data_IF_587975655661
#
_entry.id   IF_587975655661
#
_cell.length_a   1.000
_cell.length_b   1.000
_cell.length_c   1.000
_cell.angle_alpha   90.00
_cell.angle_beta   90.00
_cell.angle_gamma   90.00
#
_symmetry.space_group_name_H-M   'P 1'
#
loop_
_entity.id
_entity.type
_entity.pdbx_description
1 polymer ?
#
# COMPACT_ATOMS: atom_id res chain seq x y z
N UNK A 1 21.15 -10.13 42.00
CA UNK A 1 19.37 -10.56 41.45
C UNK A 1 19.10 -8.54 40.59
N UNK A 2 20.24 -7.77 41.50
CA UNK A 2 20.00 -6.20 41.03
C UNK A 2 20.04 -6.08 39.25
N UNK A 3 21.51 -6.48 39.45
CA UNK A 3 21.96 -6.27 37.82
C UNK A 3 20.92 -6.95 36.83
N UNK A 4 20.72 -8.10 37.20
CA UNK A 4 19.86 -9.14 35.91
C UNK A 4 18.43 -8.11 36.35
N UNK A 5 18.19 -7.64 37.07
CA UNK A 5 16.53 -6.98 36.86
C UNK A 5 16.34 -5.85 36.21
N UNK A 6 17.96 -5.00 36.14
CA UNK A 6 18.00 -3.69 35.58
C UNK A 6 18.45 -3.90 34.46
N UNK A 7 19.43 -5.11 33.88
CA UNK A 7 19.72 -5.48 32.44
C UNK A 7 18.29 -5.63 31.47
N UNK A 8 17.42 -6.57 32.15
CA UNK A 8 16.10 -6.39 31.67
C UNK A 8 15.64 -5.47 31.14
N UNK A 9 14.96 -4.52 32.53
CA UNK A 9 14.58 -2.85 32.35
C UNK A 9 14.89 -2.28 31.26
N UNK A 10 16.60 -2.01 30.97
CA UNK A 10 17.05 -1.18 29.78
C UNK A 10 17.30 -2.16 28.49
N UNK A 11 16.90 -3.44 28.42
CA UNK A 11 16.52 -4.04 26.92
C UNK A 11 14.98 -3.99 26.96
N UNK A 12 14.32 -4.01 27.78
CA UNK A 12 12.64 -3.48 27.42
C UNK A 12 12.34 -2.20 26.59
N UNK A 13 13.34 -1.22 27.61
CA UNK A 13 13.14 0.37 27.24
C UNK A 13 13.76 0.47 25.99
N UNK A 14 15.12 0.31 25.61
CA UNK A 14 15.78 0.44 24.57
C UNK A 14 14.92 0.18 23.37
N UNK A 15 14.09 -1.08 23.65
CA UNK A 15 13.63 -1.91 22.17
C UNK A 15 12.56 -0.75 21.70
N UNK A 16 11.71 -0.12 22.71
CA UNK A 16 10.31 0.87 22.59
C UNK A 16 11.08 1.79 22.29
N UNK A 17 11.73 2.49 22.77
CA UNK A 17 12.68 3.74 22.40
C UNK A 17 13.35 3.28 20.79
N UNK A 18 14.03 2.35 20.16
CA UNK A 18 14.44 2.45 18.95
C UNK A 18 13.67 1.55 18.00
N UNK A 19 11.92 1.58 18.70
CA UNK A 19 11.14 1.34 17.54
C UNK A 19 11.34 -0.18 17.07
N UNK A 20 12.23 -1.24 18.11
CA UNK A 20 12.16 -2.47 17.29
C UNK A 20 11.76 -3.59 18.12
N UNK A 21 11.80 -4.99 18.16
CA UNK A 21 11.72 -6.25 18.97
C UNK A 21 12.47 -6.42 20.04
N UNK A 22 12.20 -6.68 21.31
CA UNK A 22 13.05 -7.41 22.34
C UNK A 22 13.73 -8.54 22.09
N UNK A 23 14.98 -8.68 22.08
CA UNK A 23 16.35 -9.35 21.72
C UNK A 23 16.90 -9.84 23.30
N UNK A 24 16.50 -10.93 23.57
CA UNK A 24 16.97 -11.56 24.81
C UNK A 24 17.89 -12.14 24.21
N UNK A 25 19.76 -11.65 25.04
CA UNK A 25 21.06 -12.54 24.53
C UNK A 25 21.30 -13.38 25.71
N UNK A 26 20.88 -13.14 26.78
CA UNK A 26 21.46 -14.09 28.09
C UNK A 26 19.91 -14.95 28.30
N UNK A 27 20.33 -16.62 28.82
CA UNK A 27 19.56 -17.47 29.12
C UNK A 27 18.51 -17.02 30.60
N UNK A 28 18.80 -16.19 31.23
CA UNK A 28 17.98 -15.69 32.21
C UNK A 28 17.07 -14.33 31.43
N UNK A 29 17.72 -13.83 30.58
CA UNK A 29 16.42 -12.99 29.64
C UNK A 29 15.76 -13.80 29.04
N UNK A 30 16.16 -14.73 28.29
CA UNK A 30 15.28 -15.64 27.42
C UNK A 30 13.99 -16.79 28.74
N UNK A 31 14.68 -16.77 29.79
CA UNK A 31 13.71 -17.70 30.71
C UNK A 31 13.03 -16.82 31.48
N UNK A 32 13.12 -15.04 31.93
CA UNK A 32 11.91 -14.47 32.05
C UNK A 32 11.05 -14.14 30.81
N UNK A 33 11.20 -13.57 29.85
CA UNK A 33 10.23 -13.45 29.17
C UNK A 33 9.67 -14.75 28.20
N UNK A 34 10.14 -15.89 28.18
CA UNK A 34 9.22 -17.18 28.26
C UNK A 34 7.98 -17.11 29.86
N UNK A 35 8.58 -16.50 30.82
CA UNK A 35 7.51 -17.26 31.73
C UNK A 35 6.71 -15.88 31.58
N UNK A 36 6.96 -14.94 31.00
CA UNK A 36 5.91 -13.86 30.80
C UNK A 36 4.94 -13.81 29.98
N UNK A 37 5.27 -14.01 28.56
CA UNK A 37 4.60 -14.67 27.73
C UNK A 37 3.36 -15.41 28.35
N UNK A 38 3.56 -16.29 29.45
CA UNK A 38 3.18 -17.70 29.64
C UNK A 38 1.85 -16.64 30.48
N UNK A 39 1.80 -15.51 30.92
CA UNK A 39 1.23 -14.38 31.50
C UNK A 39 0.53 -13.58 30.82
N UNK A 40 0.60 -13.40 29.46
CA UNK A 40 -0.07 -12.57 28.71
C UNK A 40 0.15 -11.27 28.73
N UNK A 41 1.64 -10.79 29.61
CA UNK A 41 2.56 -9.26 29.57
C UNK A 41 3.30 -9.55 28.48
N UNK A 42 3.82 -10.38 27.81
CA UNK A 42 4.34 -10.16 26.49
C UNK A 42 3.91 -11.13 25.39
N UNK A 43 3.85 -10.81 24.42
CA UNK A 43 4.04 -11.42 22.87
C UNK A 43 4.91 -11.67 22.39
N UNK A 44 4.88 -12.97 21.57
CA UNK A 44 6.34 -13.25 21.12
C UNK A 44 5.95 -13.06 19.82
N UNK A 45 6.85 -12.11 19.05
CA UNK A 45 6.48 -11.49 17.73
C UNK A 45 7.01 -11.84 16.49
N UNK A 46 7.82 -12.72 16.62
CA UNK A 46 8.68 -14.25 15.71
C UNK A 46 10.19 -14.77 16.32
N UNK A 47 10.65 -15.68 15.84
CA UNK A 47 11.19 -16.53 16.55
C UNK A 47 12.10 -15.84 17.25
N UNK A 48 12.13 -15.66 18.34
CA UNK A 48 13.35 -15.37 19.35
C UNK A 48 13.23 -13.72 19.28
N UNK A 49 12.17 -13.12 19.21
CA UNK A 49 12.03 -11.77 19.43
C UNK A 49 10.70 -11.36 19.99
N UNK A 50 10.48 -10.54 21.05
CA UNK A 50 9.43 -10.62 21.68
C UNK A 50 8.91 -8.89 22.11
N UNK A 51 8.05 -8.55 22.32
CA UNK A 51 7.38 -7.14 22.69
C UNK A 51 6.18 -7.02 23.88
N UNK A 52 6.07 -5.87 24.52
CA UNK A 52 4.74 -5.95 25.60
C UNK A 52 4.16 -6.22 24.66
N UNK A 53 2.50 -7.24 25.28
CA UNK A 53 1.42 -7.07 24.73
C UNK A 53 0.79 -5.88 24.24
N UNK A 54 0.25 -4.82 25.27
CA UNK A 54 -0.29 -3.81 25.45
C UNK A 54 0.12 -2.88 24.57
N UNK A 55 1.70 -2.37 24.42
CA UNK A 55 2.32 -2.04 22.94
C UNK A 55 2.64 -2.23 21.82
N UNK A 56 2.50 -3.60 21.64
CA UNK A 56 2.27 -4.44 20.21
C UNK A 56 1.18 -4.23 19.45
N UNK A 57 -0.37 -4.43 20.56
CA UNK A 57 -1.60 -4.54 19.97
C UNK A 57 -1.88 -3.09 19.46
N UNK A 58 -1.53 -1.94 19.76
CA UNK A 58 -1.10 -0.85 19.49
C UNK A 58 -0.74 -0.16 18.57
N UNK A 59 0.22 -1.16 17.90
CA UNK A 59 1.20 -0.90 16.81
C UNK A 59 0.08 -1.33 15.37
N UNK A 60 -0.14 -0.15 14.78
CA UNK A 60 -0.57 -0.48 12.74
C UNK A 60 0.67 -1.21 12.16
N UNK A 61 -0.03 -2.27 11.73
CA UNK A 61 0.49 -3.70 10.79
C UNK A 61 2.14 -3.27 10.33
N UNK A 62 2.07 -1.78 9.50
CA UNK A 62 3.74 -1.50 9.10
C UNK A 62 4.51 -1.22 10.05
N UNK A 63 4.02 -0.74 10.91
CA UNK A 63 4.58 -0.45 12.37
C UNK A 63 5.56 -2.32 12.80
N UNK A 64 4.55 -2.70 13.37
CA UNK A 64 4.83 -4.31 13.48
C UNK A 64 5.59 -4.78 12.72
N UNK A 65 5.86 -4.94 11.50
CA UNK A 65 6.54 -5.23 10.49
C UNK A 65 7.56 -4.85 10.57
N UNK A 66 7.94 -3.27 10.61
CA UNK A 66 9.31 -2.36 10.74
C UNK A 66 9.87 -2.87 12.10
N UNK A 67 9.24 -3.13 13.02
CA UNK A 67 9.74 -3.31 14.55
C UNK A 67 10.18 -5.04 14.67
N UNK A 68 9.86 -5.47 13.49
CA UNK A 68 10.52 -7.20 13.73
C UNK A 68 11.87 -7.10 12.34
N UNK A 69 11.31 -6.42 11.58
CA UNK A 69 12.22 -6.19 10.06
C UNK A 69 13.60 -5.47 10.66
N UNK A 70 13.62 -4.45 11.32
CA UNK A 70 15.02 -3.87 12.18
C UNK A 70 15.78 -4.99 12.97
N UNK A 71 14.70 -5.19 13.72
CA UNK A 71 15.55 -6.42 14.83
C UNK A 71 15.95 -7.30 14.30
N UNK A 72 15.69 -7.44 12.54
CA UNK A 72 16.40 -9.20 12.05
C UNK A 72 17.58 -8.02 11.06
N UNK A 73 17.67 -7.94 11.05
CA UNK A 73 18.87 -6.63 10.18
C UNK A 73 20.42 -7.06 10.87
N UNK A 74 20.31 -6.99 12.30
CA UNK A 74 21.19 -7.10 13.23
C UNK A 74 21.38 -8.69 13.40
N UNK A 75 20.60 -9.53 13.21
CA UNK A 75 20.36 -11.29 13.50
C UNK A 75 20.96 -11.47 11.79
N UNK A 76 20.92 -10.65 10.92
CA UNK A 76 20.89 -11.59 9.37
C UNK A 76 21.14 -10.51 8.67
N UNK A 77 22.45 -10.21 8.68
CA UNK A 77 23.14 -9.26 7.63
C UNK A 77 23.01 -8.82 5.94
N UNK A 78 22.77 -10.08 5.96
CA UNK A 78 22.96 -11.04 4.35
C UNK A 78 21.33 -10.96 3.99
N UNK A 79 20.52 -10.74 4.68
CA UNK A 79 19.11 -10.65 3.99
C UNK A 79 18.67 -9.24 3.52
N UNK A 80 17.73 -9.45 2.36
CA UNK A 80 17.43 -8.66 1.72
C UNK A 80 16.07 -8.12 1.81
N UNK A 81 15.49 -7.66 2.65
CA UNK A 81 13.95 -7.83 2.69
C UNK A 81 13.15 -7.15 1.66
N UNK A 82 11.89 -7.69 1.43
CA UNK A 82 11.51 -7.12 0.40
C UNK A 82 9.97 -7.37 0.48
N UNK A 83 8.81 -7.29 -0.56
CA UNK A 83 7.72 -6.98 -0.47
C UNK A 83 7.11 -6.03 0.33
N UNK A 84 6.28 -6.51 1.75
CA UNK A 84 6.20 -5.47 2.41
C UNK A 84 7.00 -5.31 3.55
N UNK A 85 7.60 -6.25 3.63
CA UNK A 85 8.87 -5.65 4.92
C UNK A 85 9.63 -4.83 4.13
N UNK A 86 10.13 -4.86 2.86
CA UNK A 86 10.55 -3.83 2.46
C UNK A 86 10.02 -2.79 1.98
N UNK A 87 8.96 -3.00 1.83
CA UNK A 87 8.00 -1.74 1.30
C UNK A 87 7.91 -0.56 3.02
N UNK A 88 8.17 -0.88 4.00
CA UNK A 88 7.78 -0.52 5.67
C UNK A 88 9.50 0.37 5.67
N UNK A 89 10.32 -0.72 5.84
CA UNK A 89 11.75 0.24 5.67
C UNK A 89 12.14 1.12 4.48
N UNK A 90 11.45 1.28 3.54
CA UNK A 90 11.67 2.49 2.85
C UNK A 90 10.58 3.82 3.01
N UNK A 91 9.57 3.31 4.23
CA UNK A 91 8.58 3.94 4.32
C UNK A 91 7.27 4.17 3.23
N UNK A 92 7.07 3.21 2.77
CA UNK A 92 5.70 3.45 1.89
C UNK A 92 4.72 2.57 2.79
N UNK A 93 3.38 2.84 2.35
CA UNK A 93 2.49 2.18 2.51
C UNK A 93 2.02 1.01 2.19
N UNK A 94 1.64 0.10 3.62
CA UNK A 94 1.19 -0.92 3.41
C UNK A 94 0.18 -1.86 4.42
N UNK A 95 -0.48 -2.21 3.50
CA UNK A 95 -2.40 -2.93 4.01
C UNK A 95 -1.93 -4.38 4.01
N UNK A 96 -2.63 -5.04 4.89
CA UNK A 96 -2.54 -6.61 5.55
C UNK A 96 -3.12 -7.27 4.21
N UNK A 97 -2.52 -8.03 3.65
CA UNK A 97 -3.34 -8.85 2.58
C UNK A 97 -4.67 -9.47 3.09
N UNK A 98 -5.63 -8.77 3.48
CA UNK A 98 -6.98 -9.63 3.99
C UNK A 98 -7.72 -10.88 3.25
N UNK A 99 -7.45 -10.69 1.64
CA UNK A 99 -7.39 -12.01 0.70
C UNK A 99 -6.67 -13.37 1.28
N UNK A 100 -5.58 -13.16 1.27
CA UNK A 100 -4.50 -13.97 1.91
C UNK A 100 -5.08 -14.87 3.32
N UNK A 101 -5.35 -14.13 4.27
CA UNK A 101 -5.52 -14.04 5.65
C UNK A 101 -7.01 -15.05 5.98
N UNK A 102 -8.13 -14.51 4.94
CA UNK A 102 -9.16 -14.93 4.88
C UNK A 102 -9.74 -15.82 3.70
N UNK A 103 -8.67 -16.38 3.22
CA UNK A 103 -8.70 -17.50 2.18
C UNK A 103 -10.04 -18.59 3.32
N UNK A 104 -10.83 -18.98 2.51
CA UNK A 104 -12.02 -20.22 2.66
C UNK A 104 -12.80 -19.25 4.27
N UNK A 105 -12.89 -18.24 4.38
CA UNK A 105 -13.20 -18.27 5.58
C UNK A 105 -14.31 -16.32 5.33
N UNK A 106 -15.46 -15.86 6.01
CA UNK A 106 -15.72 -14.57 5.81
C UNK A 106 -14.76 -13.77 6.80
N UNK A 107 -15.16 -12.25 6.47
CA UNK A 107 -14.25 -11.55 7.24
C UNK A 107 -15.47 -11.39 8.48
N UNK A 108 -14.87 -11.24 9.53
CA UNK A 108 -16.22 -11.18 10.46
C UNK A 108 -15.62 -9.62 11.69
N UNK A 109 -15.93 -8.77 11.51
CA UNK A 109 -15.68 -7.22 11.86
C UNK A 109 -15.50 -7.47 13.39
N UNK A 110 -16.44 -8.54 13.96
CA UNK A 110 -16.71 -8.80 15.16
C UNK A 110 -16.08 -9.26 16.49
N UNK A 111 -15.80 -10.82 15.38
CA UNK A 111 -14.62 -12.01 15.82
C UNK A 111 -13.08 -11.69 15.62
N UNK A 112 -12.75 -10.92 14.66
CA UNK A 112 -11.04 -11.27 14.25
C UNK A 112 -10.74 -10.06 14.95
N UNK A 113 -10.04 -10.55 15.85
CA UNK A 113 -9.03 -8.96 15.95
C UNK A 113 -7.95 -9.20 15.28
N UNK A 114 -7.67 -8.34 14.46
CA UNK A 114 -6.66 -7.58 13.25
C UNK A 114 -5.05 -7.77 14.12
N UNK A 115 -5.23 -7.08 15.24
CA UNK A 115 -4.12 -7.07 16.38
C UNK A 115 -3.08 -8.62 17.26
N UNK A 116 -4.12 -9.59 16.69
CA UNK A 116 -2.95 -10.69 16.74
C UNK A 116 -2.89 -11.45 15.63
N UNK A 117 -2.94 -10.65 14.17
CA UNK A 117 -2.22 -11.51 13.52
C UNK A 117 -0.68 -11.63 13.04
N UNK A 118 0.00 -12.61 12.91
CA UNK A 118 1.29 -13.25 12.73
C UNK A 118 1.61 -12.07 11.43
N UNK A 119 2.86 -11.15 12.46
CA UNK A 119 3.35 -10.77 10.73
C UNK A 119 4.15 -11.27 10.01
N UNK A 120 4.10 -11.38 9.28
CA UNK A 120 4.93 -12.12 7.62
C UNK A 120 5.87 -10.78 7.62
N UNK A 121 7.13 -11.87 7.44
CA UNK A 121 8.62 -10.90 6.78
C UNK A 121 8.71 -12.12 5.62
N UNK A 122 9.14 -11.02 4.89
CA UNK A 122 9.63 -11.28 3.07
C UNK A 122 11.10 -10.90 2.68
N UNK A 123 11.73 -11.67 2.53
CA UNK A 123 12.99 -11.66 2.44
C UNK A 123 13.46 -12.42 0.65
N UNK A 124 14.35 -11.99 0.32
CA UNK A 124 15.12 -12.63 -0.88
C UNK A 124 16.56 -13.02 -0.25
N UNK A 125 16.70 -14.56 -0.49
CA UNK A 125 17.95 -14.75 0.02
C UNK A 125 18.22 -15.84 -1.15
N UNK A 126 19.10 -16.32 -0.93
CA UNK A 126 20.07 -17.31 -1.90
C UNK A 126 20.08 -18.58 -1.12
N UNK A 127 19.68 -18.37 0.11
CA UNK A 127 18.95 -19.80 0.98
C UNK A 127 17.65 -20.35 0.47
N UNK A 128 17.54 -21.60 0.39
CA UNK A 128 16.38 -22.53 -0.17
C UNK A 128 15.51 -22.22 1.07
N UNK A 129 14.11 -22.55 1.08
CA UNK A 129 13.39 -22.27 1.64
C UNK A 129 13.22 -23.44 2.70
N UNK A 130 13.42 -23.66 3.75
CA UNK A 130 12.98 -24.56 4.84
C UNK A 130 12.28 -24.92 5.48
N UNK A 131 11.76 -26.33 5.47
CA UNK A 131 10.36 -26.88 6.18
C UNK A 131 10.54 -26.31 8.03
N UNK A 132 11.91 -26.04 8.18
CA UNK A 132 12.14 -25.68 9.77
C UNK A 132 12.16 -24.27 9.77
N UNK A 133 11.67 -23.26 8.75
CA UNK A 133 11.71 -21.90 8.69
C UNK A 133 10.49 -21.46 9.83
N UNK A 134 10.70 -20.13 9.77
CA UNK A 134 9.66 -19.63 11.04
C UNK A 134 8.57 -19.61 10.09
N UNK A 135 7.77 -19.87 10.15
CA UNK A 135 6.38 -19.82 9.27
C UNK A 135 5.55 -18.75 9.10
N UNK A 136 6.22 -17.44 10.23
CA UNK A 136 5.82 -15.86 9.36
C UNK A 136 6.78 -15.43 8.50
N UNK A 137 7.97 -16.14 8.09
CA UNK A 137 9.11 -16.56 7.15
C UNK A 137 8.66 -16.69 5.22
N UNK A 138 8.49 -15.63 4.85
CA UNK A 138 8.47 -15.92 3.64
C UNK A 138 9.89 -15.36 2.93
N UNK A 139 10.21 -16.52 2.41
CA UNK A 139 11.59 -16.51 1.59
C UNK A 139 11.08 -16.71 0.07
N UNK A 140 11.49 -15.22 -0.66
CA UNK A 140 11.80 -15.51 -1.89
C UNK A 140 13.03 -16.21 -2.53
N UNK A 141 13.21 -16.58 -3.32
CA UNK A 141 14.34 -16.53 -3.87
C UNK A 141 15.31 -15.74 -4.76
N UNK A 142 16.20 -15.93 -4.49
CA UNK A 142 17.23 -14.55 -5.34
C UNK A 142 17.96 -15.42 -5.99
N UNK A 143 17.48 -14.55 -7.64
CA UNK A 143 17.98 -15.02 -8.79
C UNK A 143 19.68 -14.65 -9.15
N UNK A 144 20.19 -13.97 -8.35
CA UNK A 144 21.74 -13.24 -8.40
C UNK A 144 21.98 -12.03 -9.38
N UNK A 145 21.10 -11.59 -9.72
CA UNK A 145 20.67 -10.15 -10.47
C UNK A 145 20.07 -9.26 -9.92
N UNK A 146 19.91 -8.96 -8.97
CA UNK A 146 18.81 -7.90 -7.55
C UNK A 146 20.31 -7.27 -7.32
N UNK A 147 19.64 -6.10 -7.26
CA UNK A 147 20.63 -4.64 -6.70
C UNK A 147 19.97 -4.87 -5.17
N UNK A 148 20.48 -3.98 -4.38
CA UNK A 148 20.15 -3.30 -2.73
C UNK A 148 19.08 -2.45 -3.56
N UNK A 149 18.69 -1.44 -2.21
CA UNK A 149 17.67 -0.38 -2.29
C UNK A 149 18.81 0.53 -2.38
N UNK A 150 19.55 0.78 -2.47
CA UNK A 150 20.71 2.03 -2.58
C UNK A 150 21.22 2.06 -3.91
N UNK A 151 19.97 1.09 -4.58
CA UNK A 151 20.50 1.62 -6.04
C UNK A 151 19.54 2.40 -6.79
N UNK A 152 20.11 3.19 -7.88
CA UNK A 152 19.45 4.28 -8.54
C UNK A 152 18.50 3.80 -10.09
N UNK A 153 18.12 2.15 -10.12
CA UNK A 153 18.05 1.59 -10.89
C UNK A 153 16.61 2.41 -11.75
N UNK A 154 15.79 2.43 -11.35
CA UNK A 154 14.24 3.34 -11.52
C UNK A 154 14.21 4.94 -11.20
N UNK A 155 15.06 5.59 -11.08
CA UNK A 155 15.17 6.60 -11.56
C UNK A 155 14.73 7.66 -12.69
N UNK A 156 13.79 8.51 -12.51
CA UNK A 156 13.46 9.59 -13.40
C UNK A 156 14.58 10.44 -13.51
N UNK A 157 14.99 10.69 -14.95
CA UNK A 157 15.93 11.07 -15.86
C UNK A 157 15.35 12.58 -16.62
N UNK A 158 15.55 13.69 -16.38
CA UNK A 158 14.76 14.04 -17.10
C UNK A 158 15.31 15.72 -17.53
N UNK A 159 15.34 16.63 -18.15
CA UNK A 159 15.85 17.53 -18.71
C UNK A 159 15.16 18.94 -17.99
N UNK A 160 16.42 19.81 -16.79
CA UNK A 160 15.85 20.62 -15.92
C UNK A 160 15.17 21.79 -16.94
N UNK A 161 14.08 22.67 -16.24
CA UNK A 161 13.77 23.79 -16.58
C UNK A 161 14.52 24.94 -16.26
N UNK A 162 15.42 24.79 -15.16
CA UNK A 162 16.08 25.49 -14.34
C UNK A 162 17.63 25.92 -14.93
N UNK A 163 18.34 24.54 -15.24
CA UNK A 163 19.74 24.33 -15.73
C UNK A 163 19.24 24.17 -17.71
N UNK A 164 19.51 25.39 -17.89
CA UNK A 164 18.95 24.96 -19.70
C UNK A 164 19.24 23.54 -20.37
N UNK A 165 17.58 23.16 -19.44
CA UNK A 165 17.87 22.03 -20.30
C UNK A 165 18.75 20.82 -19.80
N UNK A 166 19.82 20.86 -19.55
CA UNK A 166 20.87 19.73 -18.89
C UNK A 166 19.92 19.02 -18.05
N UNK A 167 20.18 17.41 -18.24
CA UNK A 167 19.38 16.44 -17.55
C UNK A 167 19.44 16.42 -16.18
N UNK A 168 19.03 16.01 -14.98
CA UNK A 168 18.69 15.94 -13.93
C UNK A 168 18.10 14.88 -13.66
N UNK A 169 18.39 13.99 -12.44
CA UNK A 169 17.79 13.07 -11.93
C UNK A 169 16.69 13.36 -10.84
N UNK A 170 15.88 13.08 -10.92
CA UNK A 170 15.20 13.73 -9.86
C UNK A 170 15.36 12.04 -8.71
N UNK A 171 14.97 13.22 -7.01
CA UNK A 171 15.45 12.38 -5.63
C UNK A 171 14.12 11.60 -5.43
N UNK A 172 13.99 10.44 -4.99
CA UNK A 172 13.66 9.72 -4.43
C UNK A 172 12.93 10.06 -2.73
N UNK A 173 11.68 10.27 -2.50
CA UNK A 173 11.64 10.52 -0.79
C UNK A 173 12.17 9.82 -0.02
N UNK A 174 12.71 8.19 -0.43
CA UNK A 174 13.41 7.33 0.38
C UNK A 174 14.43 7.81 0.62
N UNK A 175 15.21 8.37 0.03
CA UNK A 175 16.62 9.02 0.00
C UNK A 175 16.64 9.71 1.25
N UNK A 176 15.41 9.74 2.15
CA UNK A 176 15.86 9.99 3.92
C UNK A 176 16.09 9.16 4.42
N UNK A 177 15.74 7.62 3.84
CA UNK A 177 16.09 6.73 4.67
C UNK A 177 17.99 6.24 4.78
N UNK A 178 18.19 5.71 6.34
CA UNK A 178 19.56 5.62 6.05
C UNK A 178 20.02 4.31 5.09
N UNK A 179 21.47 4.67 4.92
CA UNK A 179 22.18 3.80 3.90
C UNK A 179 22.19 2.44 4.42
N UNK A 180 22.44 2.68 5.88
CA UNK A 180 22.06 1.39 6.75
C UNK A 180 21.37 0.35 6.34
N UNK A 181 19.77 0.94 6.40
CA UNK A 181 18.80 0.37 5.98
C UNK A 181 18.36 0.31 4.46
N UNK A 182 18.23 1.09 3.63
CA UNK A 182 18.68 0.78 2.17
C UNK A 182 19.46 -0.58 1.71
N UNK A 183 20.62 -0.88 2.42
CA UNK A 183 21.41 -1.88 2.00
C UNK A 183 20.99 -3.30 2.21
N UNK A 184 20.04 -3.21 3.26
CA UNK A 184 18.92 -4.24 3.39
C UNK A 184 18.17 -4.66 3.13
N UNK A 185 17.64 -3.64 1.91
CA UNK A 185 16.31 -3.81 1.10
C UNK A 185 16.96 -4.27 -0.28
N UNK A 186 16.07 -4.98 -1.21
CA UNK A 186 16.14 -5.24 -2.36
C UNK A 186 16.30 -3.89 -3.47
N UNK A 187 16.23 -4.04 -4.51
CA UNK A 187 16.44 -3.13 -5.63
C UNK A 187 14.83 -2.38 -5.63
N UNK A 188 14.21 -1.14 -5.95
CA UNK A 188 13.00 -0.68 -6.01
C UNK A 188 12.20 -1.70 -7.44
N UNK A 189 12.99 -2.40 -8.45
CA UNK A 189 12.27 -3.23 -9.34
C UNK A 189 12.05 -4.10 -8.98
N UNK A 190 12.67 -4.74 -7.88
CA UNK A 190 12.88 -6.50 -7.52
C UNK A 190 11.45 -6.29 -6.17
N UNK A 191 11.45 -4.75 -5.47
CA UNK A 191 10.73 -5.31 -4.45
C UNK A 191 8.99 -4.79 -4.91
N UNK A 192 9.26 -4.28 -6.03
CA UNK A 192 7.74 -4.03 -6.87
C UNK A 192 7.07 -5.56 -7.30
N UNK A 193 8.14 -6.17 -8.32
CA UNK A 193 8.05 -7.58 -9.05
C UNK A 193 7.62 -8.37 -7.90
N UNK A 194 7.98 -8.60 -6.67
CA UNK A 194 7.82 -9.43 -5.76
C UNK A 194 6.51 -9.23 -5.19
N UNK A 195 6.16 -7.98 -4.98
CA UNK A 195 4.89 -7.50 -4.51
C UNK A 195 3.73 -7.72 -5.48
N UNK A 196 4.27 -7.28 -6.22
CA UNK A 196 3.03 -8.18 -7.62
C UNK A 196 2.51 -9.49 -7.77
N UNK A 197 3.39 -10.13 -7.09
CA UNK A 197 3.43 -11.60 -7.19
C UNK A 197 3.36 -12.52 -5.85
N UNK A 198 2.78 -11.92 -4.72
CA UNK A 198 3.01 -11.77 -3.34
C UNK A 198 2.13 -11.82 -2.74
N UNK A 199 1.30 -10.40 -3.18
CA UNK A 199 0.01 -10.09 -2.75
C UNK A 199 -1.18 -9.84 -3.68
N UNK A 200 -2.11 -9.99 -3.45
CA UNK A 200 -3.31 -9.22 -3.86
C UNK A 200 -3.33 -8.41 -4.38
N UNK A 201 -4.09 -8.10 -5.66
CA UNK A 201 -3.89 -6.18 -6.13
C UNK A 201 -4.16 -5.10 -5.41
N UNK A 202 -5.35 -5.55 -4.77
CA UNK A 202 -5.69 -4.36 -3.65
C UNK A 202 -4.62 -4.18 -2.61
N UNK A 203 -3.84 -5.67 -2.10
CA UNK A 203 -3.46 -5.43 -0.99
C UNK A 203 -1.73 -4.40 -1.62
N UNK A 204 -1.25 -4.37 -3.24
CA UNK A 204 -0.46 -4.83 -3.28
C UNK A 204 -0.25 -3.24 -4.05
N UNK A 205 -1.16 -2.67 -4.24
CA UNK A 205 -2.02 -1.72 -4.54
C UNK A 205 -1.01 0.22 -4.05
N UNK A 206 -1.49 -0.18 -2.70
CA UNK A 206 -0.54 1.27 -1.72
C UNK A 206 0.80 0.81 -2.08
N UNK A 207 1.59 -0.15 -2.16
CA UNK A 207 3.19 0.03 -2.57
C UNK A 207 3.37 0.96 -3.62
N UNK A 208 2.17 0.28 -4.42
CA UNK A 208 2.56 1.10 -6.01
C UNK A 208 2.56 2.62 -5.86
N UNK A 209 1.22 3.05 -5.34
CA UNK A 209 0.78 4.37 -5.05
C UNK A 209 2.37 5.25 -4.28
N UNK A 210 2.67 4.48 -3.03
CA UNK A 210 3.64 5.25 -2.43
C UNK A 210 4.81 5.07 -3.55
N UNK A 211 5.22 4.28 -4.59
CA UNK A 211 6.40 4.09 -5.41
C UNK A 211 6.07 5.16 -6.22
N UNK A 212 4.92 5.33 -6.74
CA UNK A 212 4.94 6.66 -7.36
C UNK A 212 5.08 7.93 -7.05
N UNK A 213 4.31 8.26 -5.52
CA UNK A 213 4.85 9.21 -4.61
C UNK A 213 6.38 9.29 -4.67
N UNK A 214 7.05 8.10 -4.85
CA UNK A 214 8.40 8.42 -4.69
C UNK A 214 9.38 8.47 -5.69
N UNK A 215 8.51 8.79 -6.66
CA UNK A 215 9.27 9.70 -8.16
C UNK A 215 9.65 8.06 -8.86
N UNK A 216 9.23 6.74 -8.80
CA UNK A 216 9.65 5.25 -9.18
C UNK A 216 9.34 5.62 -10.95
N UNK A 217 10.46 5.30 -11.46
CA UNK A 217 10.11 5.32 -12.98
C UNK A 217 9.48 3.93 -13.55
N UNK A 218 8.37 3.49 -13.37
CA UNK A 218 7.85 2.39 -13.84
C UNK A 218 7.88 2.13 -15.10
N UNK A 219 8.62 2.55 -16.45
CA UNK A 219 8.82 1.91 -17.36
C UNK A 219 9.94 1.55 -17.05
N UNK A 220 11.29 1.79 -16.64
CA UNK A 220 12.23 1.22 -16.22
C UNK A 220 12.10 -0.17 -15.50
N UNK A 221 11.17 0.02 -14.62
CA UNK A 221 10.41 -1.20 -13.69
C UNK A 221 10.45 -2.17 -14.40
N UNK A 222 9.26 -2.11 -15.46
CA UNK A 222 8.65 -3.27 -16.73
C UNK A 222 10.13 -3.86 -17.44
N UNK A 223 10.80 -2.90 -17.85
CA UNK A 223 12.16 -3.40 -18.63
C UNK A 223 13.23 -4.11 -17.54
N UNK A 224 13.17 -3.74 -16.56
CA UNK A 224 14.46 -4.71 -15.58
C UNK A 224 13.29 -5.65 -15.60
N UNK A 225 12.72 -5.68 -15.51
CA UNK A 225 11.44 -7.25 -14.79
C UNK A 225 11.56 -7.69 -15.36
N UNK A 226 11.19 -7.45 -17.11
CA UNK A 226 11.07 -8.38 -18.46
C UNK A 226 12.39 -8.92 -18.88
N UNK A 227 13.77 -8.56 -18.40
CA UNK A 227 14.73 -8.96 -18.81
C UNK A 227 15.15 -9.85 -17.51
N UNK A 228 15.02 -9.25 -16.45
CA UNK A 228 15.31 -10.74 -15.33
C UNK A 228 14.52 -11.93 -15.22
N UNK A 229 13.57 -11.65 -15.45
CA UNK A 229 11.70 -12.82 -15.10
C UNK A 229 10.96 -12.99 -16.40
N UNK A 230 11.24 -12.33 -17.05
CA UNK A 230 10.22 -12.44 -18.45
C UNK A 230 11.22 -14.15 -19.24
N UNK A 231 12.15 -14.08 -18.93
CA UNK A 231 12.82 -15.41 -20.03
C UNK A 231 12.45 -16.77 -18.95
N UNK A 232 11.92 -16.99 -17.55
CA UNK A 232 11.96 -18.15 -17.04
C UNK A 232 10.41 -18.66 -16.98
N UNK A 233 9.23 -18.17 -17.54
CA UNK A 233 7.79 -18.97 -17.63
C UNK A 233 7.80 -18.29 -19.29
N UNK A 234 8.72 -19.43 -19.75
CA UNK A 234 8.48 -19.19 -21.29
C UNK A 234 6.94 -18.73 -21.92
N UNK A 235 6.53 -17.77 -22.59
CA UNK A 235 6.10 -17.71 -23.97
C UNK A 235 6.97 -17.65 -25.10
N UNK A 236 7.21 -18.68 -25.92
CA UNK A 236 7.98 -18.12 -26.95
C UNK A 236 7.47 -17.49 -28.01
N UNK A 237 7.50 -16.10 -28.44
CA UNK A 237 7.84 -15.55 -29.50
C UNK A 237 8.74 -15.31 -29.73
N UNK A 238 8.62 -16.01 -31.30
CA UNK A 238 10.11 -15.85 -32.08
C UNK A 238 9.87 -14.51 -32.04
N UNK A 239 11.43 -13.98 -32.65
CA UNK A 239 11.76 -12.40 -32.22
C UNK A 239 11.49 -12.27 -33.86
N UNK A 240 10.96 -10.70 -34.07
CA UNK A 240 10.86 -9.72 -35.06
C UNK A 240 10.90 -8.45 -34.95
N UNK A 241 11.93 -8.40 -35.22
CA UNK A 241 12.62 -6.50 -35.64
C UNK A 241 11.83 -5.57 -34.79
N UNK A 242 12.91 -4.82 -34.34
CA UNK A 242 12.58 -3.36 -34.11
C UNK A 242 11.86 -2.53 -35.04
N UNK A 243 10.81 -1.82 -34.42
CA UNK A 243 10.06 -0.69 -35.52
C UNK A 243 9.72 0.05 -34.55
N UNK A 244 9.97 1.35 -34.50
CA UNK A 244 9.04 2.33 -33.55
C UNK A 244 8.00 3.07 -34.53
N UNK A 245 6.75 3.17 -34.08
CA UNK A 245 5.87 3.74 -34.34
C UNK A 245 5.29 4.94 -33.50
N UNK A 246 5.49 6.26 -33.58
CA UNK A 246 4.90 7.19 -32.89
C UNK A 246 3.19 7.76 -33.44
N UNK A 247 2.63 8.27 -32.36
CA UNK A 247 0.93 8.62 -32.38
C UNK A 247 1.29 9.65 -33.50
N UNK A 248 0.80 9.68 -34.70
CA UNK A 248 0.49 10.82 -35.42
C UNK A 248 -1.48 11.20 -35.44
N UNK A 249 -1.84 11.80 -35.42
CA UNK A 249 -3.51 12.19 -35.41
C UNK A 249 -3.88 12.47 -36.68
N UNK A 250 -4.63 11.83 -37.46
CA UNK A 250 -5.21 12.34 -39.00
C UNK A 250 -6.45 11.80 -39.02
N UNK A 251 -7.48 13.06 -39.67
CA UNK A 251 -8.81 13.16 -39.63
C UNK A 251 -9.33 12.85 -41.20
N UNK A 252 -10.44 12.39 -41.15
CA UNK A 252 -11.37 12.63 -42.48
C UNK A 252 -11.64 11.52 -43.24
N UNK A 253 -13.34 11.31 -43.54
CA UNK A 253 -13.70 10.75 -44.97
C UNK A 253 -14.55 9.57 -44.82
N UNK A 254 -15.73 10.19 -45.31
CA UNK A 254 -16.75 8.62 -46.29
C UNK A 254 -16.40 8.39 -47.09
N UNK A 255 -16.62 7.08 -47.05
CA UNK A 255 -17.26 6.02 -48.61
C UNK A 255 -17.58 5.45 -48.39
N UNK A 256 -19.09 4.72 -48.69
CA UNK A 256 -20.06 3.70 -48.89
C UNK A 256 -19.76 2.63 -49.97
N UNK A 257 -19.65 1.45 -49.46
CA UNK A 257 -19.70 0.42 -50.84
C UNK A 257 -19.62 -0.79 -50.09
N UNK A 258 -20.78 -1.84 -50.07
CA UNK A 258 -20.58 -3.24 -50.35
C UNK A 258 -19.62 -4.43 -50.34
N UNK A 259 -20.19 -5.13 -49.27
CA UNK A 259 -20.69 -6.65 -49.55
C UNK A 259 -19.27 -7.64 -50.07
N UNK A 260 -18.28 -8.08 -49.07
CA UNK A 260 -18.03 -9.68 -49.34
C UNK A 260 -17.16 -9.96 -48.13
N UNK A 261 -17.55 -11.21 -47.07
CA UNK A 261 -17.56 -11.82 -46.25
C UNK A 261 -16.25 -12.02 -45.96
N UNK A 262 -15.03 -12.00 -45.13
CA UNK A 262 -14.31 -12.52 -44.65
C UNK A 262 -13.90 -11.66 -43.01
N UNK A 263 -14.41 -11.57 -42.34
CA UNK A 263 -14.03 -11.08 -41.08
C UNK A 263 -13.05 -11.87 -39.95
N UNK A 264 -11.46 -10.96 -40.26
CA UNK A 264 -10.58 -11.33 -39.00
C UNK A 264 -11.39 -10.51 -37.90
N UNK A 265 -12.11 -11.01 -37.58
CA UNK A 265 -12.49 -10.40 -35.88
C UNK A 265 -11.83 -10.37 -35.20
N UNK A 266 -11.00 -9.42 -34.78
CA UNK A 266 -10.29 -9.40 -33.32
C UNK A 266 -11.30 -9.67 -32.41
N UNK A 267 -11.39 -10.77 -32.18
CA UNK A 267 -12.27 -11.88 -30.90
C UNK A 267 -11.35 -11.64 -29.59
N UNK A 268 -11.57 -10.71 -28.68
CA UNK A 268 -11.21 -10.46 -27.11
C UNK A 268 -11.70 -11.83 -26.56
N UNK A 269 -11.02 -13.23 -27.07
CA UNK A 269 -11.30 -14.13 -26.67
C UNK A 269 -10.81 -14.62 -25.25
N UNK A 270 -11.95 -14.80 -24.56
CA UNK A 270 -11.36 -15.46 -22.97
C UNK A 270 -11.09 -14.89 -22.00
N UNK A 271 -11.56 -14.06 -20.86
CA UNK A 271 -11.45 -14.12 -19.90
C UNK A 271 -11.01 -15.24 -19.06
N UNK A 272 -9.79 -15.79 -18.84
CA UNK A 272 -9.37 -17.02 -18.30
C UNK A 272 -9.80 -16.55 -16.89
N UNK A 273 -10.17 -16.83 -16.09
CA UNK A 273 -11.12 -16.71 -14.43
C UNK A 273 -9.37 -16.68 -13.56
N UNK A 274 -9.64 -15.81 -12.52
CA UNK A 274 -8.94 -15.40 -11.34
C UNK A 274 -8.54 -16.59 -10.69
N UNK A 275 -7.58 -17.59 -11.40
CA UNK A 275 -6.50 -18.62 -10.60
C UNK A 275 -5.39 -18.52 -11.38
N UNK A 276 -4.47 -18.33 -10.16
CA UNK A 276 -3.15 -18.53 -10.15
C UNK A 276 -1.86 -18.64 -11.67
N UNK A 277 -2.32 -18.77 -13.12
CA UNK A 277 -1.51 -18.63 -13.80
C UNK A 277 -1.42 -17.53 -14.80
N UNK A 278 -1.56 -16.40 -14.41
CA UNK A 278 -1.37 -15.24 -14.85
C UNK A 278 0.10 -14.72 -14.73
N UNK A 279 1.12 -14.22 -16.09
CA UNK A 279 2.44 -14.22 -16.34
C UNK A 279 2.58 -13.52 -14.98
N UNK A 280 3.80 -13.40 -14.76
CA UNK A 280 4.01 -12.83 -13.10
C UNK A 280 4.46 -11.36 -13.78
N UNK A 281 5.06 -11.39 -14.95
CA UNK A 281 4.95 -9.66 -15.67
C UNK A 281 3.33 -8.51 -16.02
N UNK A 282 2.67 -9.52 -16.34
CA UNK A 282 1.37 -9.09 -16.39
C UNK A 282 0.73 -8.52 -15.15
N UNK A 283 0.97 -9.09 -14.12
CA UNK A 283 0.86 -8.98 -12.72
C UNK A 283 1.50 -7.61 -12.35
N UNK A 284 2.34 -7.50 -12.57
CA UNK A 284 3.60 -6.27 -12.35
C UNK A 284 2.91 -4.96 -13.34
N UNK A 285 2.45 -5.64 -14.42
CA UNK A 285 2.20 -4.64 -15.86
C UNK A 285 0.33 -3.57 -15.34
N UNK A 286 -0.53 -4.79 -14.52
CA UNK A 286 -1.71 -4.24 -14.28
C UNK A 286 -1.21 -3.58 -12.85
N UNK A 287 -0.93 -3.77 -12.03
CA UNK A 287 -0.09 -2.69 -10.35
C UNK A 287 0.39 -1.29 -11.35
N UNK A 288 1.59 -1.39 -12.19
CA UNK A 288 2.09 -0.22 -12.72
C UNK A 288 1.21 0.77 -13.32
N UNK A 289 0.16 0.50 -14.47
CA UNK A 289 -1.06 0.98 -14.87
C UNK A 289 -1.67 1.63 -14.24
N UNK A 290 -2.10 1.22 -13.02
CA UNK A 290 -2.80 1.50 -11.53
C UNK A 290 -2.18 2.47 -10.74
N UNK A 291 -0.66 2.39 -10.93
CA UNK A 291 -0.29 3.37 -9.92
C UNK A 291 -0.69 4.71 -9.66
N UNK A 292 -0.91 5.47 -8.86
CA UNK A 292 -1.01 7.02 -8.77
C UNK A 292 -0.86 7.58 -7.23
N UNK A 293 0.31 8.30 -7.16
CA UNK A 293 0.65 9.20 -6.33
C UNK A 293 0.06 9.98 -5.83
N UNK A 294 -1.24 10.19 -6.09
CA UNK A 294 -2.09 10.97 -5.56
C UNK A 294 -2.91 10.55 -3.99
N UNK A 295 -3.20 9.30 -3.81
CA UNK A 295 -3.40 8.52 -2.95
C UNK A 295 -2.68 9.05 -1.47
N UNK A 296 -3.22 9.76 -0.60
CA UNK A 296 -2.52 9.50 0.55
C UNK A 296 -1.97 9.13 1.63
N UNK A 297 -2.61 8.31 1.81
CA UNK A 297 -2.48 6.92 2.56
C UNK A 297 -3.07 5.53 2.28
N UNK A 298 -2.37 4.21 2.70
CA UNK A 298 -2.26 3.05 2.49
C UNK A 298 -4.27 2.79 2.40
N UNK A 299 -4.87 3.52 3.20
CA UNK A 299 -6.59 2.72 3.31
C UNK A 299 -7.02 3.24 1.96
N UNK A 300 -6.64 4.58 1.36
CA UNK A 300 -7.33 4.91 0.31
C UNK A 300 -6.79 4.50 -1.15
N UNK A 301 -5.78 3.94 -1.03
CA UNK A 301 -5.20 3.02 -1.63
C UNK A 301 -5.68 1.38 -2.30
N UNK A 302 -5.97 0.86 -1.34
CA UNK A 302 -6.61 -0.22 -0.61
C UNK A 302 -8.46 0.12 -1.00
N UNK A 303 -8.88 0.85 -0.79
CA UNK A 303 -9.87 0.94 -1.19
C UNK A 303 -10.23 1.15 -2.92
N UNK A 304 -9.53 2.22 -3.39
CA UNK A 304 -9.39 2.34 -4.84
C UNK A 304 -8.97 0.71 -5.02
N UNK A 305 -8.25 -0.05 -4.68
CA UNK A 305 -7.64 -1.19 -5.01
C UNK A 305 -8.90 -2.31 -5.15
N UNK A 306 -9.61 -2.49 -4.16
CA UNK A 306 -11.16 -3.26 -4.17
C UNK A 306 -12.09 -2.27 -5.23
N UNK A 307 -12.07 -1.20 -5.24
CA UNK A 307 -13.39 -0.51 -6.60
C UNK A 307 -12.65 -0.65 -7.75
N UNK A 308 -11.33 -1.44 -8.25
CA UNK A 308 -10.76 -1.52 -9.23
C UNK A 308 -10.96 -2.97 -9.45
N UNK A 309 -10.61 -4.26 -8.25
CA UNK A 309 -10.83 -5.05 -8.77
C UNK A 309 -12.12 -5.59 -9.00
N UNK A 310 -13.61 -4.86 -8.37
CA UNK A 310 -14.91 -4.72 -8.59
C UNK A 310 -15.67 -4.65 -9.93
N UNK A 311 -14.79 -4.06 -10.76
CA UNK A 311 -14.96 -3.54 -11.83
C UNK A 311 -15.37 -2.40 -11.91
N UNK A 312 -15.81 -1.68 -10.65
CA UNK A 312 -16.12 -0.36 -10.99
C UNK A 312 -15.22 0.75 -11.75
N UNK A 313 -15.60 1.64 -12.13
CA UNK A 313 -15.22 3.10 -12.53
C UNK A 313 -13.89 3.89 -12.13
N UNK A 314 -12.82 3.95 -12.37
CA UNK A 314 -11.52 4.45 -11.56
C UNK A 314 -11.73 5.82 -11.07
N UNK A 315 -11.87 6.38 -9.52
CA UNK A 315 -12.22 7.18 -9.12
C UNK A 315 -11.02 8.45 -9.87
N UNK A 316 -11.31 9.78 -10.18
CA UNK A 316 -10.17 10.68 -9.66
C UNK A 316 -9.83 11.12 -8.43
N UNK A 317 -8.46 11.08 -8.18
CA UNK A 317 -8.65 11.40 -6.48
C UNK A 317 -8.06 12.51 -5.94
N UNK A 318 -8.32 13.04 -4.81
CA UNK A 318 -8.08 14.19 -4.29
C UNK A 318 -8.17 15.46 -4.88
N UNK A 319 -9.84 15.02 -5.26
CA UNK A 319 -9.94 16.60 -6.36
C UNK A 319 -10.90 17.58 -5.35
N UNK A 320 -9.98 18.77 -5.87
CA UNK A 320 -10.51 20.11 -4.64
C UNK A 320 -11.63 20.40 -5.69
N UNK A 321 -12.60 20.53 -5.15
CA UNK A 321 -13.76 21.97 -5.44
C UNK A 321 -14.02 22.99 -4.68
N UNK A 322 -13.79 24.43 -5.50
CA UNK A 322 -13.89 25.41 -4.95
C UNK A 322 -15.02 26.21 -4.90
N UNK A 323 -15.78 26.28 -3.37
CA UNK A 323 -17.21 27.03 -3.59
C UNK A 323 -17.33 28.12 -3.77
N UNK A 324 -17.95 28.21 -5.09
CA UNK A 324 -18.27 29.73 -5.88
C UNK A 324 -18.64 31.01 -4.98
N UNK A 325 -19.45 30.70 -3.74
CA UNK A 325 -19.66 31.84 -3.22
C UNK A 325 -18.91 32.40 -2.42
N UNK A 326 -17.97 31.10 -1.28
CA UNK A 326 -17.44 31.94 -0.43
C UNK A 326 -15.78 31.66 -0.72
N UNK A 327 -15.41 30.90 -2.21
CA UNK A 327 -13.70 30.46 -2.60
C UNK A 327 -13.22 29.34 -1.46
N UNK A 328 -14.01 29.26 -0.65
CA UNK A 328 -13.30 28.22 0.59
C UNK A 328 -13.10 26.94 -0.61
N UNK A 329 -11.98 26.42 -0.09
CA UNK A 329 -11.80 24.78 -0.93
C UNK A 329 -11.99 23.72 0.26
N UNK A 330 -12.68 22.53 -0.85
CA UNK A 330 -12.94 21.24 -0.30
C UNK A 330 -12.50 20.20 -1.17
N UNK A 331 -11.35 19.36 -0.40
CA UNK A 331 -11.12 18.00 -0.90
C UNK A 331 -12.13 17.16 -0.93
N UNK A 332 -11.85 16.35 -1.38
CA UNK A 332 -12.88 14.65 -1.58
C UNK A 332 -11.47 13.93 -1.78
N UNK A 333 -11.61 12.64 -1.33
CA UNK A 333 -10.77 11.59 -1.40
C UNK A 333 -10.83 10.88 -2.75
N UNK A 334 -12.22 10.66 -3.33
CA UNK A 334 -12.77 10.02 -4.51
C UNK A 334 -13.80 10.88 -5.39
N UNK A 335 -13.54 10.73 -6.74
CA UNK A 335 -14.41 11.50 -7.11
C UNK A 335 -14.84 10.81 -8.43
N UNK A 336 -15.99 10.53 -9.08
CA UNK A 336 -16.76 10.01 -10.27
C UNK A 336 -17.35 10.88 -10.95
N UNK A 337 -17.09 11.11 -12.25
CA UNK A 337 -17.84 11.87 -13.12
C UNK A 337 -19.04 10.99 -14.38
N UNK A 338 -20.05 11.15 -13.62
CA UNK A 338 -21.01 9.32 -14.07
C UNK A 338 -21.12 10.26 -15.84
N UNK A 339 -21.53 8.97 -16.47
CA UNK A 339 -22.19 9.47 -17.85
C UNK A 339 -23.53 9.82 -18.05
N UNK A 340 -23.66 11.20 -17.85
CA UNK A 340 -25.26 12.16 -18.02
C UNK A 340 -24.94 13.71 -17.01
N UNK A 341 -24.02 13.43 -16.69
CA UNK A 341 -23.43 14.73 -16.25
C UNK A 341 -23.45 15.01 -14.51
N UNK A 342 -23.95 13.43 -13.71
CA UNK A 342 -23.74 13.68 -12.42
C UNK A 342 -22.43 12.98 -11.64
N UNK A 343 -22.31 14.41 -10.29
CA UNK A 343 -20.85 13.77 -9.39
C UNK A 343 -21.31 13.21 -8.36
N UNK A 344 -20.41 12.07 -8.73
CA UNK A 344 -20.61 11.67 -6.93
C UNK A 344 -19.13 11.31 -6.69
N UNK A 345 -19.07 11.78 -4.91
CA UNK A 345 -18.11 12.12 -4.43
C UNK A 345 -17.76 11.13 -3.15
N UNK A 346 -16.09 10.23 -3.22
CA UNK A 346 -15.90 9.53 -2.26
C UNK A 346 -15.45 9.55 -0.78
N UNK A 347 -15.50 9.07 0.32
CA UNK A 347 -15.12 9.85 1.57
C UNK A 347 -14.75 8.11 2.28
N UNK A 348 -13.08 8.14 2.67
CA UNK A 348 -12.81 6.98 3.51
C UNK A 348 -12.47 7.81 4.47
N UNK A 349 -13.88 7.16 5.74
CA UNK A 349 -13.75 7.39 7.02
C UNK A 349 -12.78 7.13 7.98
N UNK A 350 -12.27 7.60 8.42
CA UNK A 350 -11.50 7.17 9.51
C UNK A 350 -11.62 8.11 11.05
N UNK A 351 -12.28 7.40 12.30
CA UNK A 351 -12.44 7.86 13.41
C UNK A 351 -11.39 9.04 13.80
N UNK A 352 -10.03 8.79 13.79
CA UNK A 352 -9.29 9.63 14.82
C UNK A 352 -9.28 10.67 13.83
N UNK A 353 -9.92 11.52 13.14
CA UNK A 353 -10.17 12.78 12.31
C UNK A 353 -10.42 13.49 12.81
N UNK A 354 -12.05 13.05 13.87
CA UNK A 354 -13.12 13.43 14.68
C UNK A 354 -12.22 14.19 16.09
N UNK A 355 -10.81 13.55 16.51
CA UNK A 355 -10.22 14.07 18.20
C UNK A 355 -9.20 15.20 17.76
N UNK A 356 -9.60 15.57 16.21
CA UNK A 356 -8.23 16.47 16.31
C UNK A 356 -8.75 17.70 16.45
N UNK A 357 -8.61 18.75 17.68
CA UNK A 357 -8.50 20.36 17.89
C UNK A 357 -7.82 20.92 17.23
N UNK A 358 -7.90 21.51 16.39
CA UNK A 358 -7.27 22.48 15.52
C UNK A 358 -6.89 23.88 16.35
N UNK A 359 -7.16 24.19 17.75
CA UNK A 359 -6.56 25.17 18.41
C UNK A 359 -5.58 24.02 19.18
N UNK A 360 -5.14 22.99 19.22
CA UNK A 360 -4.08 22.35 20.32
C UNK A 360 -2.89 22.64 19.03
N UNK A 361 -2.11 23.31 19.33
CA UNK A 361 -0.21 23.19 18.94
C UNK A 361 0.16 22.02 18.42
N UNK A 362 -0.32 21.29 19.47
CA UNK A 362 0.23 19.34 19.26
C UNK A 362 -0.61 18.74 18.75
N UNK A 363 -1.95 19.06 18.77
CA UNK A 363 -2.32 18.98 16.84
C UNK A 363 -2.37 19.00 15.35
N UNK A 364 -1.08 19.96 15.19
CA UNK A 364 -0.60 20.47 13.99
C UNK A 364 -0.39 19.68 13.11
N UNK A 365 0.48 18.37 13.40
CA UNK A 365 1.66 17.85 12.76
C UNK A 365 1.03 16.20 13.31
N UNK A 366 0.00 16.31 12.92
CA UNK A 366 -0.44 14.55 13.68
C UNK A 366 -0.11 13.66 11.89
N UNK A 367 0.51 12.78 12.46
CA UNK A 367 0.46 11.87 11.16
C UNK A 367 -0.82 10.56 11.48
N UNK A 368 -2.10 10.54 10.70
CA UNK A 368 -2.76 9.72 11.15
C UNK A 368 -2.23 7.96 10.77
N UNK A 369 -1.42 7.98 10.29
CA UNK A 369 -0.80 6.55 10.61
C UNK A 369 0.62 5.96 11.31
N UNK A 370 0.61 6.85 12.00
CA UNK A 370 1.49 6.51 13.82
C UNK A 370 0.37 6.08 14.47
N UNK A 371 0.87 5.07 15.29
CA UNK A 371 0.00 4.73 16.45
C UNK A 371 0.13 5.76 17.80
N UNK A 372 1.75 6.15 17.65
CA UNK A 372 1.34 7.28 18.80
C UNK A 372 0.54 8.33 18.79
N UNK A 373 0.60 8.86 17.68
CA UNK A 373 -0.29 10.15 17.19
C UNK A 373 -1.87 10.18 17.60
N UNK A 374 -2.19 9.04 16.96
CA UNK A 374 -4.07 8.46 17.35
C UNK A 374 -3.75 8.09 18.38
N UNK A 375 -3.09 7.59 19.12
CA UNK A 375 -3.14 7.20 21.08
C UNK A 375 -3.01 8.86 21.72
N UNK A 376 -2.28 9.88 21.36
CA UNK A 376 -2.45 10.91 21.69
C UNK A 376 -3.36 11.87 21.32
N UNK A 377 -4.23 11.80 20.34
CA UNK A 377 -5.48 12.12 19.86
C UNK A 377 -6.31 11.49 20.84
N UNK A 378 -6.97 10.30 21.10
CA UNK A 378 -7.70 9.60 21.70
C UNK A 378 -7.64 10.20 23.58
N UNK A 379 -6.41 10.00 23.89
CA UNK A 379 -6.10 10.44 25.32
C UNK A 379 -6.85 12.02 25.31
N UNK A 380 -6.32 13.21 24.20
CA UNK A 380 -6.76 14.44 24.37
C UNK A 380 -8.12 14.46 24.03
N UNK A 381 -9.05 13.63 24.67
CA UNK A 381 -10.37 14.00 24.02
C UNK A 381 -10.97 15.33 24.46
N UNK A 382 -11.75 16.12 23.50
CA UNK A 382 -12.24 17.15 23.75
C UNK A 382 -13.69 17.53 22.94
N UNK A 383 -14.93 16.64 23.91
CA UNK A 383 -16.04 17.03 23.09
C UNK A 383 -16.61 18.21 22.38
N UNK A 384 -16.08 19.45 22.76
CA UNK A 384 -16.33 20.53 22.19
C UNK A 384 -15.83 20.25 20.64
N UNK A 385 -14.69 19.76 20.71
CA UNK A 385 -13.61 19.53 19.24
C UNK A 385 -14.59 18.37 18.58
N UNK A 386 -14.88 17.77 18.86
CA UNK A 386 -15.54 16.58 17.94
C UNK A 386 -16.79 16.80 17.39
N UNK A 387 -18.02 17.70 18.28
CA UNK A 387 -19.17 18.48 17.90
C UNK A 387 -18.71 19.57 16.79
N UNK A 388 -17.91 20.46 17.18
CA UNK A 388 -17.16 21.28 16.08
C UNK A 388 -17.13 20.63 15.04
N UNK A 389 -16.16 19.25 14.48
CA UNK A 389 -15.57 18.84 13.92
C UNK A 389 -16.59 18.13 13.00
N UNK A 390 -17.86 17.84 13.43
CA UNK A 390 -18.99 17.01 12.55
C UNK A 390 -19.87 18.36 12.41
N UNK A 391 -19.91 18.93 12.92
CA UNK A 391 -20.32 20.23 12.15
C UNK A 391 -19.75 20.88 10.87
N UNK A 392 -18.70 20.84 10.89
CA UNK A 392 -17.82 21.45 10.03
C UNK A 392 -17.90 20.53 8.34
N UNK A 393 -18.37 19.06 8.69
CA UNK A 393 -18.15 17.80 8.00
C UNK A 393 -19.79 18.03 7.27
N UNK A 394 -20.77 18.51 8.05
CA UNK A 394 -22.00 18.33 7.55
C UNK A 394 -22.20 19.68 6.57
N UNK A 395 -21.68 20.99 7.19
CA UNK A 395 -21.93 22.01 6.40
C UNK A 395 -21.10 22.03 5.12
N UNK A 396 -19.74 21.43 5.17
CA UNK A 396 -18.92 21.18 3.90
C UNK A 396 -19.92 20.42 2.88
N UNK A 397 -20.36 19.42 3.39
CA UNK A 397 -21.65 18.21 2.39
C UNK A 397 -22.51 19.30 1.89
N UNK A 398 -22.88 20.11 2.80
CA UNK A 398 -24.39 20.94 2.03
C UNK A 398 -23.54 21.93 1.10
N UNK A 399 -22.43 21.97 0.90
CA UNK A 399 -21.94 23.38 0.01
C UNK A 399 -21.18 22.06 -1.39
N UNK A 400 -21.02 20.84 -1.17
CA UNK A 400 -20.79 20.56 -2.06
C UNK A 400 -21.85 20.09 -2.93
N UNK A 401 -23.05 19.71 -2.26
CA UNK A 401 -24.51 19.77 -2.73
C UNK A 401 -24.94 20.80 -3.31
N UNK A 402 -24.86 21.73 -2.64
CA UNK A 402 -25.35 22.97 -3.16
C UNK A 402 -24.74 24.01 -4.22
N UNK A 403 -23.21 24.22 -4.19
CA UNK A 403 -22.74 24.84 -5.08
C UNK A 403 -21.33 24.26 -6.10
N UNK A 404 -21.34 22.65 -5.47
CA UNK A 404 -20.43 22.18 -6.36
C UNK A 404 -20.86 21.23 -7.19
N UNK A 405 -22.34 21.18 -7.28
CA UNK A 405 -22.91 20.05 -8.39
C UNK A 405 -22.80 18.53 -7.69
N UNK A 406 -22.40 18.39 -6.65
CA UNK A 406 -22.22 17.18 -6.24
C UNK A 406 -23.75 16.54 -6.05
N UNK A 407 -23.96 14.83 -6.74
CA UNK A 407 -25.17 14.46 -7.00
C UNK A 407 -25.40 14.06 -5.81
N UNK A 408 -24.43 13.08 -5.32
CA UNK A 408 -24.43 11.76 -4.14
C UNK A 408 -23.07 12.00 -3.33
N UNK A 409 -22.98 11.83 -2.31
CA UNK A 409 -21.87 11.71 -1.24
C UNK A 409 -22.19 9.84 -1.01
N UNK A 410 -20.94 9.12 -1.20
CA UNK A 410 -20.68 8.09 -0.31
C UNK A 410 -19.88 7.66 0.59
N UNK A 411 -20.23 7.53 2.15
CA UNK A 411 -19.18 7.25 3.12
C UNK A 411 -18.80 5.89 3.06
N UNK A 412 -17.32 5.63 3.27
CA UNK A 412 -17.62 4.02 3.82
C UNK A 412 -16.08 4.13 4.69
N UNK A 413 -15.99 3.09 5.45
CA UNK A 413 -15.15 3.59 6.87
C UNK A 413 -14.22 1.80 5.96
N UNK A 414 -12.85 1.89 6.52
CA UNK A 414 -12.04 0.26 6.57
C UNK A 414 -12.45 -0.59 6.35
N UNK A 415 -13.38 -0.92 6.95
CA UNK A 415 -14.45 -2.06 7.72
C UNK A 415 -15.48 -2.41 6.55
N UNK A 416 -15.87 -1.62 5.95
CA UNK A 416 -16.84 -1.54 4.47
C UNK A 416 -16.02 -2.28 3.53
N UNK A 417 -14.38 -1.49 3.05
CA UNK A 417 -13.53 -1.68 2.32
C UNK A 417 -13.08 -3.03 2.45
N UNK A 418 -12.71 -3.94 3.33
CA UNK A 418 -11.79 -5.17 3.47
C UNK A 418 -13.14 -6.37 3.35
N UNK A 419 -14.51 -5.51 3.91
CA UNK A 419 -15.55 -6.13 3.52
C UNK A 419 -16.54 -5.87 1.99
N UNK A 420 -15.74 -6.82 1.25
CA UNK A 420 -15.83 -6.37 -0.38
C UNK A 420 -17.60 -5.90 -0.11
N UNK A 421 -18.05 -7.19 -0.21
CA UNK A 421 -19.89 -7.05 -0.41
C UNK A 421 -20.06 -5.50 0.38
N UNK A 422 -19.87 -5.00 1.43
CA UNK A 422 -20.04 -3.64 1.91
C UNK A 422 -20.28 -2.61 1.11
N UNK A 423 -19.15 -2.34 0.37
CA UNK A 423 -18.27 -1.51 -0.28
C UNK A 423 -18.95 -1.62 -1.11
N UNK A 424 -19.16 -2.93 -2.12
CA UNK A 424 -19.89 -2.89 -3.26
C UNK A 424 -21.35 -2.50 -3.57
N UNK A 425 -22.40 -2.50 -2.17
CA UNK A 425 -23.25 -2.65 -2.17
C UNK A 425 -23.50 -0.80 -2.25
N UNK A 426 -22.64 -0.14 -1.35
CA UNK A 426 -22.64 1.73 -1.11
C UNK A 426 -22.35 2.07 -2.28
N UNK A 427 -21.47 1.56 -3.36
CA UNK A 427 -21.19 1.73 -4.83
C UNK A 427 -21.77 1.83 -5.47
N UNK A 428 -23.04 0.80 -6.08
CA UNK A 428 -24.39 0.61 -6.24
C UNK A 428 -25.16 1.56 -6.13
N UNK A 429 -25.50 1.84 -4.32
CA UNK A 429 -26.48 2.73 -4.33
C UNK A 429 -26.36 3.90 -4.56
N UNK A 430 -25.13 4.66 -4.44
CA UNK A 430 -24.56 5.56 -5.16
C UNK A 430 -24.75 5.75 -6.36
N UNK A 431 -24.77 4.92 -7.38
CA UNK A 431 -24.59 4.39 -8.88
C UNK A 431 -23.44 4.66 -9.71
N UNK A 432 -22.19 4.26 -8.53
CA UNK A 432 -21.09 4.33 -9.09
C UNK A 432 -21.03 3.52 -10.65
N UNK A 433 -20.73 3.32 -11.51
CA UNK A 433 -20.86 2.50 -12.94
C UNK A 433 -19.54 1.58 -12.70
N UNK A 434 -19.69 0.84 -13.39
CA UNK A 434 -19.01 -0.90 -13.59
C UNK A 434 -18.90 -0.76 -14.73
N UNK A 435 -17.45 -0.22 -15.19
CA UNK A 435 -17.10 -0.62 -17.12
C UNK A 435 -16.21 -1.48 -17.18
N UNK A 436 -15.67 -2.31 -16.04
CA UNK A 436 -15.16 -3.75 -16.51
C UNK A 436 -15.98 -4.93 -15.86
N UNK A 437 -16.84 -5.79 -16.77
CA UNK A 437 -17.31 -7.08 -16.76
C UNK A 437 -16.51 -7.80 -15.47
N UNK A 438 -16.48 -7.89 -14.34
CA UNK A 438 -16.26 -8.76 -13.31
C UNK A 438 -17.61 -10.05 -13.32
N UNK A 439 -17.03 -11.31 -14.39
CA UNK A 439 -17.61 -12.15 -14.39
C UNK A 439 -16.86 -13.38 -14.82
#
# INVERSE_FOLDING_TARGET
MIEVNTSIIRMISNAEQERTCIRPVTNAQKQYLKKRVKKGAFVRTFRNLYAQTDYWQRLYTSERIRHVALSLMDIYPDWKFTVTSGAVLLGYDVVEDYDTLFVGSKYDSQKTNLQTLPTQIYVRSTTNKSTHDNPQLHRIRATGMEQDGTSDDVRIVQPSRKYDGKLITLPHLSDRVSYEIRSHIVDKSTLLFDAANSLSFRAALPIFDSAARDNVNFNKVLEICGRRYGGRYGVGVGGVGVGGVGCGVGVGGVGIGGSGVAGNGFGVSGVVGFGSNADPIFRLRRLCCFANGLSENGGESFARGTMIDLGFMVPELQHEFVAPNSGVKYRCDFLWRVPGGGLIVGELDGYDKYFVDSTNSTHANINFNSSSDTQMLRNSYNQTAINRNIDRQAERESVLFRECGVSKIVRFNFADVVGVKNLERKLIEAGVPRIMRVG
#
